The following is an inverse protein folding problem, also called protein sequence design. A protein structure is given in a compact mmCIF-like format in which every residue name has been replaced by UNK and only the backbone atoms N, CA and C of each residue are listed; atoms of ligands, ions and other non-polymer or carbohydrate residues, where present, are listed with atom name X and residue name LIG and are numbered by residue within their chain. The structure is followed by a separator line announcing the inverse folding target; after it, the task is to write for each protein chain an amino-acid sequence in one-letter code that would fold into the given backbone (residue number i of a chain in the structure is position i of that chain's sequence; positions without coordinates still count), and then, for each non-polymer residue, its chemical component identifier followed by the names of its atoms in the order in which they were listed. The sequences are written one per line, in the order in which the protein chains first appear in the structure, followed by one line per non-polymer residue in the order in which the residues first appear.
data_IF_478750141950
#
_entry.id   IF_478750141950
#
_cell.length_a   1.000
_cell.length_b   1.000
_cell.length_c   1.000
_cell.angle_alpha   90.00
_cell.angle_beta   90.00
_cell.angle_gamma   90.00
#
_symmetry.space_group_name_H-M   'P 1'
#
loop_
_entity.id
_entity.type
_entity.pdbx_description
1 polymer ?
#
# COMPACT_ATOMS: atom_id res chain seq x y z
N UNK A 1 0.92 -17.28 1.91
CA UNK A 1 0.45 -19.21 2.33
C UNK A 1 0.60 -19.87 0.72
N UNK A 2 -0.05 -19.67 -0.09
CA UNK A 2 0.25 -20.11 -1.58
C UNK A 2 1.48 -19.76 -2.46
N UNK A 3 1.98 -18.83 -2.10
CA UNK A 3 3.58 -18.91 -2.69
C UNK A 3 4.68 -19.87 -2.37
N UNK A 4 4.55 -19.32 -1.13
CA UNK A 4 5.33 -20.49 -0.41
C UNK A 4 5.18 -22.15 -0.58
N UNK A 5 4.15 -22.40 -1.11
CA UNK A 5 3.50 -23.55 -1.02
C UNK A 5 4.06 -23.88 -3.03
N UNK A 6 3.59 -22.54 -3.40
CA UNK A 6 4.34 -23.15 -4.87
C UNK A 6 5.74 -22.71 -5.27
N UNK A 7 6.43 -22.38 -4.29
CA UNK A 7 7.74 -22.78 -4.60
C UNK A 7 8.72 -23.67 -4.03
N UNK A 8 7.85 -24.52 -3.05
CA UNK A 8 8.47 -25.80 -2.08
C UNK A 8 9.43 -25.09 -0.78
N UNK A 9 8.92 -23.71 -0.40
CA UNK A 9 9.88 -22.68 0.71
C UNK A 9 9.09 -22.91 1.62
N UNK A 10 9.50 -22.53 2.82
CA UNK A 10 8.62 -22.69 4.42
C UNK A 10 7.73 -21.26 4.49
N UNK A 11 6.74 -21.38 4.74
CA UNK A 11 5.91 -20.43 5.03
C UNK A 11 6.03 -20.17 6.97
N UNK A 12 6.65 -18.48 7.41
CA UNK A 12 7.12 -18.45 8.24
C UNK A 12 6.06 -17.22 8.62
N UNK A 13 5.65 -17.08 10.14
CA UNK A 13 5.19 -15.74 10.51
C UNK A 13 6.23 -14.99 11.02
N UNK A 14 6.96 -14.03 9.77
CA UNK A 14 8.42 -13.33 10.69
C UNK A 14 7.87 -12.13 11.28
N UNK A 15 7.12 -11.66 10.77
CA UNK A 15 6.52 -10.11 11.83
C UNK A 15 5.33 -10.85 12.35
N UNK A 16 4.58 -9.97 13.09
CA UNK A 16 3.56 -9.98 14.28
C UNK A 16 3.23 -8.55 13.35
N UNK A 17 1.70 -8.22 13.49
CA UNK A 17 1.13 -7.01 13.43
C UNK A 17 0.22 -7.04 15.16
N UNK A 18 0.96 -5.51 15.63
CA UNK A 18 0.31 -5.21 16.79
C UNK A 18 -1.18 -4.22 16.75
N UNK A 19 -1.96 -6.06 17.70
CA UNK A 19 -3.25 -5.24 17.31
C UNK A 19 -3.65 -4.13 18.17
N UNK A 20 -3.32 -3.63 18.95
CA UNK A 20 -3.41 -2.65 19.62
C UNK A 20 -2.31 -1.33 19.40
N UNK A 21 -2.47 -0.91 18.48
CA UNK A 21 -2.25 0.49 18.18
C UNK A 21 -2.88 1.57 18.95
N UNK A 22 -2.50 2.35 19.82
CA UNK A 22 -2.87 3.43 20.00
C UNK A 22 -2.96 4.86 19.22
N UNK A 23 -3.54 5.70 19.25
CA UNK A 23 -3.37 7.25 19.03
C UNK A 23 -2.17 7.70 19.97
N UNK A 24 -1.35 8.10 18.91
CA UNK A 24 0.16 8.84 19.69
C UNK A 24 -0.42 10.17 20.04
N UNK A 25 -0.23 10.57 21.53
CA UNK A 25 -0.32 11.89 21.96
C UNK A 25 0.89 13.00 21.65
N UNK A 26 0.40 14.19 21.49
CA UNK A 26 1.69 14.85 21.20
C UNK A 26 2.26 15.22 22.47
N UNK A 27 3.63 14.55 22.56
CA UNK A 27 4.59 14.64 23.69
C UNK A 27 5.45 15.83 23.27
N UNK A 28 5.63 16.35 24.79
CA UNK A 28 6.88 17.50 24.33
C UNK A 28 8.42 17.16 24.40
N UNK A 29 8.66 16.92 23.12
CA UNK A 29 10.44 16.34 22.53
C UNK A 29 10.32 15.86 21.54
N UNK A 30 10.74 16.75 20.28
CA UNK A 30 11.00 16.55 18.93
C UNK A 30 11.54 14.72 18.88
N UNK A 31 12.39 14.34 19.60
CA UNK A 31 13.02 13.14 19.37
C UNK A 31 12.20 12.15 19.26
N UNK A 32 10.82 11.90 20.09
CA UNK A 32 10.00 10.74 20.00
C UNK A 32 9.22 10.55 18.88
N UNK A 33 9.65 11.16 18.02
CA UNK A 33 8.90 9.91 16.57
C UNK A 33 9.59 9.61 15.51
N UNK A 34 9.93 8.47 16.78
CA UNK A 34 10.61 6.87 16.02
C UNK A 34 9.60 5.90 15.48
N UNK A 35 9.60 6.13 14.05
CA UNK A 35 8.98 5.43 12.51
C UNK A 35 7.73 4.53 13.05
N UNK A 36 6.60 4.85 12.90
CA UNK A 36 5.41 4.37 12.87
C UNK A 36 5.44 2.98 12.76
N UNK A 37 6.00 2.59 11.43
CA UNK A 37 5.93 0.77 10.99
C UNK A 37 6.55 0.06 12.07
N UNK A 38 7.41 0.43 13.08
CA UNK A 38 7.49 -0.09 14.17
C UNK A 38 7.08 -0.62 15.09
N UNK A 39 6.06 0.48 15.28
CA UNK A 39 4.68 0.68 16.20
C UNK A 39 4.12 -0.37 15.83
N UNK A 40 3.59 -0.54 14.47
CA UNK A 40 2.47 -1.64 14.02
C UNK A 40 3.18 -3.21 13.98
N UNK A 41 4.53 -3.46 13.34
CA UNK A 41 4.66 -4.93 13.01
C UNK A 41 5.92 -5.26 13.86
N UNK A 42 6.38 -6.12 14.71
CA UNK A 42 7.20 -6.58 15.72
C UNK A 42 7.70 -7.85 14.52
N UNK A 43 9.02 -7.55 14.19
CA UNK A 43 9.77 -8.79 14.00
C UNK A 43 10.61 -9.48 15.05
N UNK A 44 10.13 -11.11 14.44
CA UNK A 44 10.65 -11.91 15.07
C UNK A 44 12.26 -12.72 14.78
N UNK A 45 12.47 -11.84 15.56
CA UNK A 45 14.50 -12.13 14.84
C UNK A 45 15.11 -13.95 14.73
N UNK A 46 14.52 -14.72 15.71
CA UNK A 46 14.59 -16.08 15.08
C UNK A 46 14.36 -16.55 13.83
N UNK A 47 13.25 -15.95 13.19
CA UNK A 47 12.76 -15.81 11.61
C UNK A 47 13.78 -15.03 10.70
N UNK A 48 14.45 -14.58 10.96
CA UNK A 48 15.20 -13.21 10.25
C UNK A 48 16.54 -14.41 10.16
N UNK A 49 17.23 -14.59 11.18
CA UNK A 49 18.29 -14.28 11.67
C UNK A 49 19.76 -15.44 10.30
N UNK A 50 20.41 -15.05 10.08
CA UNK A 50 21.21 -15.65 9.13
C UNK A 50 20.48 -15.89 8.10
N UNK A 51 19.17 -15.79 7.62
CA UNK A 51 18.21 -16.33 6.66
C UNK A 51 18.29 -15.50 5.08
N UNK A 52 17.71 -16.12 3.59
CA UNK A 52 17.44 -15.35 2.97
C UNK A 52 16.12 -15.24 3.15
N UNK A 53 15.01 -13.89 2.99
CA UNK A 53 13.99 -13.98 3.20
C UNK A 53 13.43 -13.69 2.27
N UNK A 54 12.20 -13.96 1.94
CA UNK A 54 11.24 -13.19 1.06
C UNK A 54 9.92 -12.62 1.49
N UNK A 55 10.12 -11.37 1.53
CA UNK A 55 8.72 -10.96 1.99
C UNK A 55 7.79 -10.22 1.13
N UNK A 56 6.25 -10.89 1.35
CA UNK A 56 5.11 -10.71 0.55
C UNK A 56 3.84 -9.75 1.23
N UNK A 57 4.01 -8.75 0.29
CA UNK A 57 3.24 -7.54 0.69
C UNK A 57 1.45 -7.48 -0.35
N UNK A 58 0.53 -6.87 -0.12
CA UNK A 58 -0.49 -6.90 -0.86
C UNK A 58 0.16 -5.54 -1.62
N UNK A 59 0.76 -4.51 -1.65
CA UNK A 59 0.58 -3.46 -3.05
C UNK A 59 1.42 -2.68 -1.61
N UNK A 60 2.79 -1.68 -2.96
CA UNK A 60 3.64 -0.89 -2.91
C UNK A 60 3.33 0.77 -3.32
N UNK A 61 2.44 1.08 -2.57
CA UNK A 61 2.10 2.90 -2.63
C UNK A 61 3.20 4.17 -2.94
N UNK A 62 3.68 4.39 -1.45
CA UNK A 62 4.76 5.49 -1.52
C UNK A 62 5.76 4.18 -0.94
N UNK A 63 5.83 3.15 -0.75
CA UNK A 63 7.09 3.27 -0.22
C UNK A 63 8.13 2.75 1.24
N UNK A 64 7.26 4.37 1.78
CA UNK A 64 8.14 4.30 2.88
C UNK A 64 7.73 3.47 4.08
N UNK A 65 6.95 2.49 3.99
CA UNK A 65 6.31 1.05 5.04
C UNK A 65 7.25 0.22 4.39
N UNK A 66 7.63 0.03 3.08
CA UNK A 66 8.24 -1.10 2.65
C UNK A 66 9.86 -0.95 3.15
N UNK A 67 9.97 0.37 2.64
CA UNK A 67 11.56 0.48 3.22
C UNK A 67 11.73 0.12 4.56
N UNK A 68 11.04 0.64 5.63
CA UNK A 68 11.13 0.09 7.02
C UNK A 68 10.73 -1.29 7.22
N UNK A 69 10.02 -1.52 6.40
CA UNK A 69 10.28 -3.24 6.78
C UNK A 69 11.25 -4.28 6.44
N UNK A 70 11.85 -3.90 4.97
CA UNK A 70 13.13 -4.54 4.83
C UNK A 70 14.18 -3.68 5.69
N UNK A 71 14.37 -2.96 6.03
CA UNK A 71 15.55 -2.78 7.27
C UNK A 71 15.01 -2.95 8.51
N UNK A 72 13.48 -3.60 9.02
CA UNK A 72 13.81 -4.75 9.99
C UNK A 72 13.90 -5.79 9.77
N UNK A 73 14.13 -6.50 8.84
CA UNK A 73 14.15 -7.64 8.73
C UNK A 73 15.71 -7.51 8.42
N UNK A 74 16.41 -6.25 8.02
CA UNK A 74 17.89 -6.62 8.20
C UNK A 74 18.77 -6.71 9.56
N UNK A 75 17.49 -5.84 9.83
CA UNK A 75 18.05 -5.40 11.80
C UNK A 75 18.16 -6.45 12.42
N UNK A 76 16.70 -7.65 12.08
CA UNK A 76 16.69 -9.10 12.56
C UNK A 76 17.86 -10.09 12.35
N UNK A 77 18.60 -9.35 11.09
CA UNK A 77 19.80 -10.45 10.51
C UNK A 77 19.39 -11.48 9.55
N UNK A 78 18.38 -10.26 8.83
CA UNK A 78 18.36 -11.41 7.18
C UNK A 78 19.86 -11.16 6.39
N UNK A 79 20.36 -11.91 5.72
CA UNK A 79 21.77 -12.00 4.91
C UNK A 79 20.62 -11.63 3.56
N UNK A 80 19.68 -11.05 2.66
CA UNK A 80 18.92 -11.13 1.80
C UNK A 80 17.67 -11.37 1.92
N UNK A 81 17.15 -9.96 1.83
CA UNK A 81 15.93 -9.72 1.69
C UNK A 81 15.16 -8.92 0.51
N UNK A 82 14.38 -10.22 -0.21
CA UNK A 82 13.30 -10.04 -1.33
C UNK A 82 12.45 -10.06 -0.88
N UNK A 83 11.64 -8.96 -1.96
CA UNK A 83 10.19 -7.92 -1.63
C UNK A 83 9.44 -8.34 -2.66
N UNK A 84 8.22 -9.40 -2.76
CA UNK A 84 7.38 -9.41 -3.71
C UNK A 84 6.43 -8.60 -3.24
N UNK A 85 5.39 -7.86 -3.53
CA UNK A 85 4.07 -6.91 -4.48
C UNK A 85 2.99 -7.73 -5.17
N UNK A 86 1.97 -8.01 -4.07
CA UNK A 86 0.78 -9.14 -4.87
C UNK A 86 0.23 -8.53 -6.16
N UNK A 87 0.11 -6.95 -6.00
CA UNK A 87 -0.16 -6.03 -7.18
C UNK A 87 0.90 -5.69 -7.86
N UNK A 88 0.37 -5.25 -8.92
CA UNK A 88 1.09 -4.47 -9.96
C UNK A 88 1.41 -3.14 -9.29
N UNK A 89 2.54 -2.08 -10.11
CA UNK A 89 3.33 -1.44 -9.43
C UNK A 89 2.10 -0.03 -9.68
N UNK A 90 1.60 0.37 -8.51
CA UNK A 90 1.02 1.42 -8.63
C UNK A 90 1.28 2.76 -9.03
N UNK A 91 0.71 3.33 -10.32
CA UNK A 91 1.45 4.26 -10.53
C UNK A 91 0.49 5.60 -11.08
N UNK A 92 -1.03 5.31 -11.17
CA UNK A 92 -1.50 6.42 -11.09
C UNK A 92 -2.59 6.25 -10.05
N UNK A 93 -3.36 7.59 -9.22
CA UNK A 93 -4.18 7.92 -8.84
C UNK A 93 -5.10 7.04 -8.41
N UNK A 94 -5.90 6.83 -7.75
CA UNK A 94 -7.50 6.50 -8.11
C UNK A 94 -8.18 7.81 -8.00
N UNK A 95 -9.29 7.89 -8.58
CA UNK A 95 -10.22 8.89 -8.62
C UNK A 95 -11.52 8.51 -8.62
N UNK A 96 -12.26 6.74 -8.06
CA UNK A 96 -13.23 6.42 -7.73
C UNK A 96 -14.12 6.29 -6.43
N UNK A 97 -12.88 6.75 -5.45
CA UNK A 97 -13.22 6.42 -4.21
C UNK A 97 -12.19 5.67 -3.18
N UNK A 98 -11.32 5.28 -4.04
CA UNK A 98 -10.23 4.67 -3.29
C UNK A 98 -9.26 5.67 -2.91
N UNK A 99 -9.27 6.18 -1.18
CA UNK A 99 -7.77 6.98 -0.87
C UNK A 99 -6.46 6.63 -1.55
N UNK A 100 -5.86 7.17 -2.89
CA UNK A 100 -4.78 6.98 -2.82
C UNK A 100 -3.73 8.91 -2.81
N UNK A 101 -2.21 8.57 -2.73
CA UNK A 101 -1.96 9.78 -2.80
C UNK A 101 -1.39 10.07 -3.96
N UNK A 102 -1.26 11.13 -3.87
CA UNK A 102 -0.94 11.92 -5.32
C UNK A 102 -0.04 11.02 -6.17
N UNK A 103 0.25 11.98 -7.32
CA UNK A 103 0.81 10.60 -8.62
C UNK A 103 2.15 10.77 -8.03
N UNK A 104 3.18 12.08 -7.95
CA UNK A 104 4.15 12.49 -7.29
C UNK A 104 4.67 11.68 -6.18
N UNK A 105 3.63 11.45 -5.41
CA UNK A 105 3.73 10.71 -3.97
C UNK A 105 3.88 9.16 -3.81
N UNK A 106 3.65 8.60 -5.03
CA UNK A 106 3.09 7.03 -5.56
C UNK A 106 4.67 7.09 -5.87
N UNK A 107 5.72 5.48 -5.34
CA UNK A 107 7.01 4.97 -5.62
C UNK A 107 7.15 4.73 -6.88
N UNK A 108 6.09 3.86 -7.65
CA UNK A 108 6.38 3.79 -9.18
C UNK A 108 5.79 4.65 -9.77
N UNK A 109 5.33 5.97 -9.53
CA UNK A 109 5.51 6.83 -10.75
C UNK A 109 6.74 7.38 -11.24
N UNK A 110 6.58 7.21 -12.45
CA UNK A 110 7.72 7.71 -13.47
C UNK A 110 9.14 6.63 -12.95
N UNK A 111 8.73 5.46 -12.25
CA UNK A 111 10.00 4.19 -12.11
C UNK A 111 9.89 3.35 -12.45
N UNK A 112 11.15 2.61 -13.12
CA UNK A 112 11.75 1.40 -13.09
C UNK A 112 11.64 0.61 -11.86
N UNK A 113 11.31 -0.83 -11.96
CA UNK A 113 10.86 -1.71 -10.74
C UNK A 113 12.27 -1.80 -10.26
N UNK A 114 13.70 -1.64 -10.69
CA UNK A 114 14.85 -1.30 -10.77
C UNK A 114 15.42 -0.17 -9.80
N UNK A 115 15.07 0.90 -10.31
CA UNK A 115 14.55 2.35 -9.55
C UNK A 115 13.67 1.98 -8.08
N UNK A 116 13.35 1.52 -7.86
CA UNK A 116 11.72 1.03 -6.75
C UNK A 116 12.66 0.24 -5.72
N UNK A 117 13.37 -0.96 -6.63
CA UNK A 117 14.38 -1.60 -5.37
C UNK A 117 15.05 -1.26 -4.72
N UNK A 118 16.13 -0.55 -5.54
CA UNK A 118 17.22 0.80 -4.75
C UNK A 118 16.21 1.22 -3.93
N UNK A 119 15.77 2.33 -4.02
CA UNK A 119 14.75 2.98 -3.06
C UNK A 119 14.38 2.39 -2.15
N UNK A 120 13.86 1.43 -2.09
CA UNK A 120 13.03 0.56 -0.75
C UNK A 120 14.18 -0.36 0.10
N UNK A 121 15.58 -0.62 -0.47
CA UNK A 121 16.37 -1.54 -0.13
C UNK A 121 16.74 -2.88 -0.07
N UNK A 122 15.54 -3.06 -1.49
CA UNK A 122 15.72 -4.90 -1.24
C UNK A 122 16.67 -5.18 -1.93
N UNK A 123 17.20 -6.61 -1.98
CA UNK A 123 18.26 -7.19 -2.61
C UNK A 123 17.65 -7.49 -4.33
N UNK A 124 16.00 -7.90 -3.94
CA UNK A 124 15.09 -8.16 -5.43
C UNK A 124 13.84 -8.04 -4.91
N UNK A 125 12.87 -7.34 -5.92
CA UNK A 125 11.75 -6.66 -6.01
C UNK A 125 11.11 -7.32 -7.48
N UNK A 126 10.17 -8.03 -6.59
CA UNK A 126 9.36 -8.74 -8.03
C UNK A 126 7.32 -7.78 -7.85
N UNK A 127 6.62 -7.72 -8.92
CA UNK A 127 5.67 -7.18 -8.95
C UNK A 127 4.74 -8.32 -9.79
N UNK A 128 3.26 -8.43 -9.05
CA UNK A 128 2.62 -9.17 -9.71
C UNK A 128 2.07 -8.27 -11.32
N UNK A 129 2.00 -9.16 -11.88
CA UNK A 129 2.00 -8.80 -13.75
C UNK A 129 0.40 -8.47 -13.75
N UNK A 130 -0.20 -7.47 -14.24
CA UNK A 130 -1.60 -7.06 -14.51
C UNK A 130 -2.45 -8.01 -15.07
N UNK A 131 -1.49 -8.62 -16.39
CA UNK A 131 -2.21 -9.74 -16.91
C UNK A 131 -2.56 -10.83 -15.91
N UNK A 132 -2.13 -11.59 -15.41
CA UNK A 132 -2.05 -12.41 -14.10
C UNK A 132 -3.06 -12.43 -13.26
N UNK A 133 -2.88 -10.88 -12.71
CA UNK A 133 -3.90 -10.13 -11.94
C UNK A 133 -5.34 -10.28 -12.23
N UNK A 134 -5.74 -10.08 -13.44
CA UNK A 134 -6.75 -9.90 -14.01
C UNK A 134 -7.19 -11.29 -14.12
N UNK A 135 -6.71 -12.38 -14.59
CA UNK A 135 -6.83 -13.74 -15.00
C UNK A 135 -7.33 -14.16 -13.83
N UNK A 136 -6.37 -13.97 -12.22
CA UNK A 136 -6.38 -14.45 -10.97
C UNK A 136 -8.07 -14.18 -10.73
N UNK A 137 -8.64 -12.69 -10.62
CA UNK A 137 -9.98 -12.62 -10.16
C UNK A 137 -11.13 -12.57 -11.12
N UNK A 138 -11.16 -12.84 -12.06
CA UNK A 138 -11.97 -13.06 -13.36
C UNK A 138 -12.53 -14.44 -13.10
N UNK A 139 -11.03 -15.60 -12.59
CA UNK A 139 -11.31 -16.78 -12.47
C UNK A 139 -12.65 -17.08 -11.75
N UNK A 140 -12.91 -16.12 -10.29
CA UNK A 140 -14.00 -16.18 -9.82
C UNK A 140 -15.39 -16.25 -10.03
N UNK A 141 -15.32 -15.40 -11.16
CA UNK A 141 -16.56 -15.20 -11.65
C UNK A 141 -16.94 -14.61 -13.16
N UNK A 142 -16.82 -15.45 -14.32
CA UNK A 142 -16.94 -15.28 -15.44
C UNK A 142 -17.85 -14.51 -16.25
N UNK A 143 -18.92 -13.96 -15.21
CA UNK A 143 -20.17 -12.46 -15.99
C UNK A 143 -19.36 -11.15 -15.27
N UNK A 144 -18.12 -11.26 -15.45
CA UNK A 144 -17.52 -9.89 -14.90
C UNK A 144 -16.91 -9.94 -16.49
N UNK A 145 -17.40 -8.47 -16.88
CA UNK A 145 -16.93 -8.21 -18.95
C UNK A 145 -15.94 -6.94 -18.12
N UNK A 146 -14.52 -7.18 -17.76
CA UNK A 146 -13.23 -6.22 -17.74
C UNK A 146 -13.14 -5.61 -15.98
N UNK A 147 -12.50 -4.88 -15.20
CA UNK A 147 -11.78 -4.61 -14.23
C UNK A 147 -11.57 -3.34 -14.71
N UNK A 148 -11.97 -2.63 -13.58
CA UNK A 148 -11.10 -1.12 -13.08
C UNK A 148 -9.32 -1.17 -12.79
N UNK A 149 -8.32 -0.73 -13.93
CA UNK A 149 -7.43 -1.04 -13.84
C UNK A 149 -6.55 0.56 -13.66
N UNK A 150 -7.15 1.60 -13.56
CA UNK A 150 -6.31 3.13 -13.77
C UNK A 150 -5.44 2.97 -12.89
N UNK A 151 -4.98 2.62 -11.89
CA UNK A 151 -4.62 3.17 -10.96
C UNK A 151 -2.98 2.33 -11.27
N UNK A 152 -3.07 1.42 -12.19
CA UNK A 152 -1.86 0.46 -13.21
C UNK A 152 -2.00 1.31 -14.33
N UNK A 153 -2.85 1.25 -15.49
CA UNK A 153 -2.72 1.40 -16.57
C UNK A 153 -2.83 2.79 -17.02
N UNK A 154 -3.30 3.27 -15.75
CA UNK A 154 -3.89 5.48 -16.29
C UNK A 154 -4.39 5.57 -17.48
N UNK A 155 -5.34 4.36 -17.74
CA UNK A 155 -6.94 4.16 -18.29
C UNK A 155 -7.65 3.78 -17.80
N UNK A 156 -8.48 5.44 -17.13
CA UNK A 156 -9.99 5.51 -16.53
C UNK A 156 -11.07 4.99 -17.65
N UNK A 157 -11.93 4.02 -16.74
CA UNK A 157 -13.20 3.73 -17.82
C UNK A 157 -14.32 4.96 -18.40
N UNK A 158 -14.02 6.27 -17.10
CA UNK A 158 -15.11 7.30 -17.42
C UNK A 158 -15.01 8.13 -18.95
N UNK A 159 -13.73 7.99 -19.37
CA UNK A 159 -13.36 8.81 -20.63
C UNK A 159 -13.10 10.13 -20.38
N UNK A 160 -13.52 10.62 -18.87
CA UNK A 160 -12.99 12.13 -18.72
C UNK A 160 -11.93 12.62 -17.59
N UNK A 161 -11.30 11.39 -17.77
CA UNK A 161 -10.17 11.71 -16.84
C UNK A 161 -9.22 11.78 -17.49
N UNK A 162 -8.45 13.02 -17.76
CA UNK A 162 -7.05 13.43 -18.35
C UNK A 162 -6.05 14.04 -17.41
N UNK A 163 -5.12 14.33 -17.87
CA UNK A 163 -3.82 14.93 -16.35
C UNK A 163 -3.95 16.20 -16.43
N UNK A 164 -5.06 17.05 -16.73
CA UNK A 164 -5.23 18.58 -16.42
C UNK A 164 -6.38 18.39 -15.24
N UNK A 165 -7.17 17.10 -15.26
CA UNK A 165 -7.83 16.98 -14.05
C UNK A 165 -7.10 16.36 -13.01
N UNK A 166 -6.66 15.28 -13.11
CA UNK A 166 -5.45 15.33 -11.87
C UNK A 166 -4.42 16.01 -11.79
N UNK A 167 -3.71 16.82 -12.09
CA UNK A 167 -3.17 17.90 -12.05
C UNK A 167 -3.74 18.92 -10.90
N UNK A 168 -4.83 19.58 -11.48
CA UNK A 168 -5.98 19.93 -10.06
C UNK A 168 -6.34 19.49 -9.22
N UNK A 169 -6.87 18.09 -9.00
CA UNK A 169 -6.79 17.17 -7.81
C UNK A 169 -5.22 17.41 -7.02
N UNK A 170 -4.49 17.14 -7.68
CA UNK A 170 -2.89 17.31 -6.79
C UNK A 170 -3.07 18.44 -5.94
N UNK A 171 -3.16 20.19 -7.13
CA UNK A 171 -3.29 21.57 -6.47
C UNK A 171 -4.28 21.07 -4.99
N UNK A 172 -5.67 20.71 -5.72
CA UNK A 172 -6.61 21.30 -4.20
C UNK A 172 -6.23 20.26 -3.43
N UNK A 173 -5.52 19.28 -3.17
CA UNK A 173 -4.85 18.34 -1.84
C UNK A 173 -3.68 19.10 -1.54
N UNK A 174 -2.77 20.06 -2.00
CA UNK A 174 -1.46 20.21 -1.75
C UNK A 174 -1.97 21.78 -1.13
N UNK A 175 -3.26 22.52 -1.45
CA UNK A 175 -4.23 23.71 -0.56
C UNK A 175 -4.53 23.53 0.56
N UNK A 176 -5.37 22.29 0.37
CA UNK A 176 -5.40 21.69 1.62
C UNK A 176 -4.63 21.18 3.07
N UNK A 177 -3.54 20.83 2.09
CA UNK A 177 -2.47 20.25 3.63
C UNK A 177 -1.56 21.38 4.00
N UNK A 178 -1.74 22.70 3.18
CA UNK A 178 -0.65 24.07 3.47
C UNK A 178 -1.60 24.48 4.20
N UNK A 179 -3.10 24.93 3.70
CA UNK A 179 -3.61 25.89 4.61
C UNK A 179 -3.97 25.13 6.42
N UNK A 180 -3.65 24.22 6.65
CA UNK A 180 -3.17 23.29 7.93
C UNK A 180 -5.33 23.16 8.07
N UNK A 181 -5.85 22.92 7.54
CA UNK A 181 -7.42 22.54 7.98
C UNK A 181 -7.35 21.13 7.98
N UNK A 182 -6.98 20.95 9.39
CA UNK A 182 -7.53 19.63 9.79
C UNK A 182 -8.63 19.18 9.38
N UNK A 183 -8.81 18.05 8.64
CA UNK A 183 -9.89 16.95 8.67
C UNK A 183 -10.75 17.04 10.10
N UNK A 184 -11.68 18.01 10.74
CA UNK A 184 -11.92 17.73 11.96
C UNK A 184 -13.43 16.44 10.98
N UNK A 185 -12.90 15.37 11.02
CA UNK A 185 -14.23 14.22 10.86
C UNK A 185 -15.13 14.60 11.06
N UNK A 186 -16.14 15.04 10.60
CA UNK A 186 -17.37 14.64 10.90
C UNK A 186 -17.67 13.26 10.59
N UNK A 187 -18.04 12.72 11.33
CA UNK A 187 -18.70 11.65 12.38
C UNK A 187 -20.23 11.94 11.38
N UNK A 188 -20.36 11.24 10.46
CA UNK A 188 -21.68 10.58 9.97
C UNK A 188 -21.31 9.42 9.23
N UNK A 189 -21.29 7.91 10.00
CA UNK A 189 -22.23 6.89 9.69
C UNK A 189 -23.49 7.12 9.57
N UNK A 190 -23.53 6.87 8.21
CA UNK A 190 -25.29 6.89 7.43
C UNK A 190 -25.96 5.87 8.13
N UNK A 191 -26.50 6.50 9.21
CA UNK A 191 -27.92 6.15 10.02
C UNK A 191 -28.63 6.60 8.37
N UNK A 192 -29.33 5.91 7.71
CA UNK A 192 -30.54 6.05 6.69
C UNK A 192 -31.58 5.88 7.93
N UNK A 193 -31.91 6.73 8.49
CA UNK A 193 -33.24 7.19 8.88
C UNK A 193 -34.19 6.69 8.21
N UNK A 194 -34.99 4.85 7.52
CA UNK A 194 -36.04 4.77 7.11
C UNK A 194 -37.04 5.60 7.74
N UNK A 195 -37.73 6.66 7.05
CA UNK A 195 -39.19 6.73 7.02
C UNK A 195 -40.23 5.41 7.32
N UNK A 196 -40.70 4.97 8.52
CA UNK A 196 -41.89 4.56 8.47
C UNK A 196 -42.98 5.32 8.39
N UNK A 197 -43.42 5.89 7.61
CA UNK A 197 -44.92 6.32 7.74
C UNK A 197 -45.89 5.06 7.94
N UNK A 198 -46.75 5.15 8.88
CA UNK A 198 -47.81 4.17 9.32
C UNK A 198 -48.26 5.16 10.65
N UNK A 199 -49.29 5.38 10.20
CA UNK A 199 -51.03 5.85 10.47
C UNK A 199 -51.09 7.37 11.98
#
# INVERSE_FOLDING_TARGET
MQMAHRLGVKFREGFIKNRYIGRTFIMPGQTMRKKSVRQKLNPIDLEFRGKNVMLVDDSIVRGTTCKEIVQMARDAGARKVYFASAAPPVRYPNVYGIDMPSANELIAHDKTVEEIRVLIGADWLLYQDLNDLVTCVSDVNDNIDGWECSVFTGEYITGDIDAAYLNRLDEARNDITRSGVVDTGSTDNGIIDLYNDED
#
